data_IF_266530541413
#
_entry.id   IF_266530541413
#
_cell.length_a   1.000
_cell.length_b   1.000
_cell.length_c   1.000
_cell.angle_alpha   90.00
_cell.angle_beta   90.00
_cell.angle_gamma   90.00
#
_symmetry.space_group_name_H-M   'P 1'
#
loop_
_entity.id
_entity.type
_entity.pdbx_description
1 polymer ?
#
# COMPACT_ATOMS: atom_id res chain seq x y z
N UNK A 1 27.08 -51.23 -50.49
CA UNK A 1 25.72 -51.93 -49.40
C UNK A 1 26.65 -52.43 -48.36
N UNK A 2 26.96 -52.62 -47.37
CA UNK A 2 27.79 -53.52 -46.37
C UNK A 2 27.82 -52.92 -44.93
N UNK A 3 27.36 -53.21 -43.77
CA UNK A 3 26.85 -52.76 -42.49
C UNK A 3 28.40 -53.32 -42.10
N UNK A 4 28.94 -52.16 -40.44
CA UNK A 4 29.45 -52.08 -39.64
C UNK A 4 29.55 -51.66 -38.32
N UNK A 5 29.99 -51.99 -37.54
CA UNK A 5 28.72 -52.78 -35.91
C UNK A 5 29.17 -51.55 -35.26
N UNK A 6 28.42 -50.89 -34.13
CA UNK A 6 28.50 -50.85 -32.65
C UNK A 6 29.58 -51.52 -31.58
N UNK A 7 30.41 -50.58 -31.57
CA UNK A 7 30.96 -50.96 -30.05
C UNK A 7 30.71 -49.60 -28.85
N UNK A 8 30.31 -49.94 -28.42
CA UNK A 8 30.40 -49.18 -27.03
C UNK A 8 31.54 -49.22 -26.05
N UNK A 9 32.45 -47.94 -25.80
CA UNK A 9 33.47 -48.26 -25.06
C UNK A 9 33.13 -47.12 -23.82
N UNK A 10 32.44 -47.91 -22.75
CA UNK A 10 32.42 -47.30 -21.37
C UNK A 10 33.63 -46.58 -21.33
N UNK A 11 34.25 -45.64 -20.68
CA UNK A 11 34.96 -45.00 -20.00
C UNK A 11 35.01 -44.46 -18.80
N UNK A 12 35.43 -45.43 -17.97
CA UNK A 12 35.49 -45.23 -16.47
C UNK A 12 35.95 -43.95 -16.00
N UNK A 13 36.00 -42.47 -15.63
CA UNK A 13 36.75 -41.72 -15.29
C UNK A 13 36.88 -41.71 -14.17
N UNK A 14 37.46 -42.01 -12.68
CA UNK A 14 37.95 -42.17 -11.79
C UNK A 14 38.37 -40.60 -11.32
N UNK A 15 37.95 -39.78 -10.78
CA UNK A 15 38.13 -37.91 -10.52
C UNK A 15 38.64 -38.45 -9.07
N UNK A 16 40.08 -38.13 -8.92
CA UNK A 16 40.57 -37.83 -7.69
C UNK A 16 39.65 -36.66 -6.72
N UNK A 17 39.61 -36.87 -5.97
CA UNK A 17 39.51 -35.43 -4.74
C UNK A 17 40.76 -35.23 -3.95
N UNK A 18 41.12 -33.95 -4.68
CA UNK A 18 42.09 -33.42 -3.98
C UNK A 18 41.22 -32.50 -2.84
N UNK A 19 41.18 -33.03 -1.76
CA UNK A 19 41.13 -32.07 -0.62
C UNK A 19 42.34 -30.88 -0.89
N UNK A 20 42.30 -29.55 -1.22
CA UNK A 20 42.79 -28.27 -0.55
C UNK A 20 41.66 -27.37 0.20
N UNK A 21 42.47 -27.14 1.41
CA UNK A 21 41.80 -26.42 2.45
C UNK A 21 42.29 -25.04 2.24
N UNK A 22 41.22 -24.39 1.05
CA UNK A 22 41.45 -23.23 0.50
C UNK A 22 41.07 -22.09 1.67
N UNK A 23 41.11 -21.38 2.58
CA UNK A 23 40.60 -20.13 3.27
C UNK A 23 39.66 -19.59 1.92
N UNK A 24 38.79 -19.51 1.84
CA UNK A 24 37.35 -18.75 1.05
C UNK A 24 37.31 -18.19 1.99
N UNK A 25 37.47 -16.72 1.67
CA UNK A 25 36.93 -15.57 2.07
C UNK A 25 35.36 -15.73 0.77
N UNK A 26 34.74 -15.60 1.52
CA UNK A 26 33.30 -15.92 0.95
C UNK A 26 32.87 -13.77 0.87
N UNK A 27 32.23 -13.78 -0.71
CA UNK A 27 32.17 -12.35 -0.61
C UNK A 27 31.36 -11.77 0.98
N UNK A 28 31.76 -10.82 1.68
CA UNK A 28 30.66 -10.65 2.54
C UNK A 28 29.71 -9.97 1.60
N UNK A 29 28.71 -10.34 1.42
CA UNK A 29 27.24 -9.16 1.36
C UNK A 29 27.68 -8.48 2.67
N UNK A 30 27.66 -7.59 2.04
CA UNK A 30 27.55 -6.51 3.18
C UNK A 30 26.32 -6.74 3.95
N UNK A 31 25.94 -7.01 4.91
CA UNK A 31 25.07 -7.56 6.11
C UNK A 31 24.55 -5.94 6.36
N UNK A 32 23.85 -5.07 6.10
CA UNK A 32 23.39 -3.92 6.07
C UNK A 32 22.71 -4.06 7.62
N UNK A 33 23.61 -3.39 8.29
CA UNK A 33 23.51 -2.98 10.06
C UNK A 33 21.61 -3.46 10.47
N UNK A 34 21.69 -4.41 11.71
CA UNK A 34 20.73 -4.22 12.51
C UNK A 34 19.65 -3.13 12.38
N UNK A 35 18.51 -3.81 12.47
CA UNK A 35 17.29 -3.86 13.28
C UNK A 35 16.94 -2.63 14.16
N UNK A 36 17.04 -1.10 13.47
CA UNK A 36 16.70 -0.20 13.87
C UNK A 36 15.45 0.43 13.18
N UNK A 37 13.95 0.47 13.67
CA UNK A 37 12.94 1.35 13.48
C UNK A 37 13.08 2.17 12.96
N UNK A 38 12.66 2.71 11.58
CA UNK A 38 12.58 3.92 10.94
C UNK A 38 12.13 5.17 11.59
N UNK A 39 12.65 6.25 12.12
CA UNK A 39 12.52 7.16 13.28
C UNK A 39 11.44 7.70 13.36
N UNK A 40 10.88 7.76 11.89
CA UNK A 40 9.54 8.76 11.96
C UNK A 40 8.12 7.89 12.37
N UNK A 41 8.34 6.19 12.42
CA UNK A 41 7.56 5.59 12.92
C UNK A 41 7.06 5.72 14.34
N UNK A 42 8.00 6.23 15.09
CA UNK A 42 8.21 6.80 16.59
C UNK A 42 7.15 8.38 17.09
N UNK A 43 7.02 8.71 15.73
CA UNK A 43 6.60 10.25 15.64
C UNK A 43 4.96 10.13 15.01
N UNK A 44 4.77 8.94 14.76
CA UNK A 44 3.18 8.56 14.45
C UNK A 44 1.80 8.53 15.51
N UNK A 45 2.64 7.75 16.65
CA UNK A 45 1.32 8.19 18.00
C UNK A 45 1.77 8.75 19.63
N UNK A 46 1.18 9.80 19.36
CA UNK A 46 1.24 10.44 20.89
C UNK A 46 0.15 9.99 21.87
N UNK A 47 -0.80 10.03 20.54
CA UNK A 47 -2.26 9.23 22.07
C UNK A 47 -3.19 8.20 21.07
N UNK A 48 -3.86 7.59 21.65
CA UNK A 48 -4.76 6.56 21.35
C UNK A 48 -6.05 7.08 20.41
N UNK A 49 -6.30 7.49 19.27
CA UNK A 49 -7.57 8.14 19.26
C UNK A 49 -8.45 6.32 18.79
N UNK A 50 -9.33 6.94 18.82
CA UNK A 50 -10.74 6.10 17.80
C UNK A 50 -10.61 5.44 16.37
N UNK A 51 -9.90 6.58 15.73
CA UNK A 51 -9.38 6.61 14.39
C UNK A 51 -8.42 7.12 13.96
N UNK A 52 -7.45 6.04 13.87
CA UNK A 52 -5.84 6.77 12.89
C UNK A 52 -5.99 6.73 11.47
N UNK A 53 -6.08 7.71 10.84
CA UNK A 53 -5.78 8.15 9.48
C UNK A 53 -4.09 8.01 8.73
N UNK A 54 -3.87 6.80 7.66
CA UNK A 54 -2.48 6.63 7.29
C UNK A 54 -2.74 7.80 5.89
N UNK A 55 -2.40 8.40 5.23
CA UNK A 55 -2.06 9.21 4.18
C UNK A 55 -0.78 8.67 3.31
N UNK A 56 -1.17 8.34 1.84
CA UNK A 56 -0.34 8.15 1.59
C UNK A 56 -0.30 8.99 0.03
N UNK A 57 0.22 10.11 -0.27
CA UNK A 57 0.98 11.34 -0.96
C UNK A 57 1.28 10.65 -2.39
N UNK A 58 1.04 11.40 -3.64
CA UNK A 58 1.27 11.48 -4.52
C UNK A 58 2.72 11.54 -4.90
N UNK A 59 3.47 10.67 -6.08
CA UNK A 59 4.86 11.35 -6.93
C UNK A 59 5.25 12.27 -6.84
N UNK A 60 6.25 13.17 -6.06
CA UNK A 60 6.77 14.29 -5.72
C UNK A 60 6.36 14.60 -4.51
N UNK A 61 5.18 14.37 -3.70
CA UNK A 61 4.17 14.93 -2.79
C UNK A 61 4.87 14.50 -1.44
N UNK A 62 6.14 13.80 -1.53
CA UNK A 62 6.38 12.71 -0.50
C UNK A 62 8.42 12.54 -0.56
N UNK A 63 8.64 12.21 0.29
CA UNK A 63 10.14 11.29 0.51
C UNK A 63 10.31 10.59 1.77
N UNK A 64 11.76 10.22 1.77
CA UNK A 64 11.81 9.18 2.68
C UNK A 64 12.04 9.80 4.10
N UNK A 65 12.34 10.85 3.83
CA UNK A 65 12.56 11.82 5.53
C UNK A 65 11.39 13.22 5.50
N UNK A 66 9.93 12.79 4.93
CA UNK A 66 9.03 13.56 5.01
C UNK A 66 8.62 13.67 6.33
N UNK A 67 7.83 14.83 6.58
CA UNK A 67 7.42 14.85 8.37
C UNK A 67 6.30 14.19 8.21
N UNK A 68 5.74 13.12 9.19
CA UNK A 68 4.61 12.53 9.01
C UNK A 68 3.12 13.51 9.71
N UNK A 69 3.39 14.23 10.55
CA UNK A 69 2.44 15.19 11.38
C UNK A 69 2.23 16.58 10.35
N UNK A 70 2.95 17.07 8.85
CA UNK A 70 2.28 18.07 8.53
C UNK A 70 1.58 17.91 7.43
N UNK A 71 0.46 18.78 7.01
CA UNK A 71 -0.56 18.51 6.05
C UNK A 71 -0.01 19.29 4.98
N UNK A 72 0.73 18.34 3.66
CA UNK A 72 1.62 19.14 2.71
C UNK A 72 0.60 18.20 1.43
N UNK A 73 0.63 18.23 0.32
CA UNK A 73 0.33 17.53 -1.15
C UNK A 73 -0.68 18.00 -1.37
N UNK A 74 -1.72 17.07 -2.21
CA UNK A 74 -3.02 16.84 -2.56
C UNK A 74 -3.41 16.64 -1.31
N UNK A 75 -3.42 15.41 -0.52
CA UNK A 75 -4.18 15.03 0.44
C UNK A 75 -3.89 15.63 1.79
N UNK A 76 -3.74 16.77 1.81
CA UNK A 76 -4.25 17.90 2.76
C UNK A 76 -4.93 18.47 2.53
N UNK A 77 -5.97 18.93 1.19
CA UNK A 77 -6.96 18.77 1.27
C UNK A 77 -8.13 18.20 1.47
N UNK A 78 -7.87 16.91 2.11
CA UNK A 78 -8.70 15.96 2.55
C UNK A 78 -8.28 15.64 3.81
N UNK A 79 -7.25 15.69 4.38
CA UNK A 79 -7.04 15.48 6.01
C UNK A 79 -7.11 16.69 6.63
N UNK A 80 -6.71 17.54 6.51
CA UNK A 80 -7.22 19.04 6.92
C UNK A 80 -8.08 19.01 7.88
N UNK A 81 -9.19 19.39 6.68
CA UNK A 81 -11.00 19.27 6.65
C UNK A 81 -11.43 18.67 7.40
N UNK A 82 -10.76 17.11 7.31
CA UNK A 82 -11.17 15.85 7.92
C UNK A 82 -11.16 16.32 9.92
N UNK A 83 -9.64 16.16 9.91
CA UNK A 83 -9.64 17.11 11.30
C UNK A 83 -10.35 17.95 12.10
N UNK A 84 -10.29 18.86 11.43
CA UNK A 84 -11.46 20.08 11.08
C UNK A 84 -12.79 19.37 11.82
N UNK A 85 -13.46 18.85 11.25
CA UNK A 85 -14.77 18.37 11.39
C UNK A 85 -14.59 17.67 12.56
N UNK A 86 -13.72 16.87 12.56
CA UNK A 86 -13.72 15.76 14.06
C UNK A 86 -13.46 16.68 15.17
N UNK A 87 -12.95 17.43 15.57
CA UNK A 87 -12.51 18.42 16.29
C UNK A 87 -13.93 18.67 16.65
N UNK A 88 -14.64 19.89 15.08
CA UNK A 88 -16.05 19.99 16.21
C UNK A 88 -17.45 18.92 16.46
N UNK A 89 -17.13 17.91 16.09
CA UNK A 89 -17.69 16.69 16.78
C UNK A 89 -17.67 15.92 17.46
N UNK A 90 -16.25 16.68 18.09
CA UNK A 90 -15.32 15.89 19.44
C UNK A 90 -15.12 14.34 19.09
N UNK A 91 -14.89 14.39 17.85
CA UNK A 91 -14.45 12.95 17.40
C UNK A 91 -13.01 12.53 17.81
N UNK A 92 -12.23 11.55 18.21
CA UNK A 92 -11.23 11.27 18.47
C UNK A 92 -10.25 10.90 17.46
N UNK A 93 -9.56 11.84 16.51
CA UNK A 93 -9.23 11.08 15.51
C UNK A 93 -7.85 11.79 15.25
N UNK A 94 -6.63 11.12 15.09
CA UNK A 94 -5.42 11.64 14.45
C UNK A 94 -5.02 11.20 13.00
N UNK A 95 -3.85 11.81 12.49
CA UNK A 95 -3.51 11.40 11.23
C UNK A 95 -2.17 11.49 11.18
N UNK A 96 -1.68 10.77 10.16
CA UNK A 96 -0.33 10.95 9.64
C UNK A 96 0.23 10.67 8.12
N UNK A 97 0.91 11.30 7.18
CA UNK A 97 1.21 10.95 6.08
C UNK A 97 2.45 10.00 6.58
N UNK A 98 2.55 9.15 5.62
CA UNK A 98 3.37 7.85 5.38
C UNK A 98 4.48 8.27 4.32
N UNK A 99 5.68 8.40 5.40
CA UNK A 99 7.03 8.45 4.19
C UNK A 99 7.63 7.76 3.08
N UNK A 100 7.82 7.91 2.19
CA UNK A 100 8.42 6.95 1.16
C UNK A 100 8.73 7.42 0.44
N UNK A 101 10.17 7.06 -1.16
CA UNK A 101 10.22 7.55 -1.92
C UNK A 101 9.69 8.83 -2.85
N UNK A 102 8.28 8.40 -3.07
CA UNK A 102 7.70 9.61 -4.18
C UNK A 102 8.05 9.12 -5.26
N UNK A 103 8.80 8.64 -5.79
CA UNK A 103 9.62 8.69 -7.36
C UNK A 103 9.00 7.80 -8.45
N UNK A 104 9.18 8.36 -9.56
CA UNK A 104 9.45 7.76 -10.71
C UNK A 104 10.50 7.87 -11.78
N UNK A 105 11.60 7.35 -11.49
CA UNK A 105 12.59 6.92 -11.83
C UNK A 105 13.31 8.25 -12.66
N UNK A 106 13.56 9.05 -11.76
CA UNK A 106 14.10 10.70 -11.71
C UNK A 106 13.31 11.59 -12.25
N UNK A 107 11.90 11.76 -12.27
CA UNK A 107 11.02 12.79 -12.19
C UNK A 107 10.90 13.58 -10.97
N UNK A 108 11.36 12.79 -10.15
CA UNK A 108 11.49 13.24 -9.04
C UNK A 108 12.72 14.07 -8.16
N UNK A 109 12.82 15.81 -7.98
CA UNK A 109 14.52 15.79 -7.53
C UNK A 109 14.62 15.00 -6.50
N UNK A 110 15.80 14.89 -6.95
CA UNK A 110 16.57 13.49 -5.82
C UNK A 110 16.17 12.53 -5.83
N UNK A 111 14.88 11.85 -6.33
CA UNK A 111 14.38 11.01 -6.63
C UNK A 111 14.55 10.06 -7.51
N UNK A 112 15.72 8.72 -7.53
CA UNK A 112 16.18 8.12 -8.78
C UNK A 112 15.62 6.54 -8.96
N UNK A 113 14.80 6.27 -7.24
CA UNK A 113 14.11 4.97 -7.88
C UNK A 113 12.58 4.59 -8.56
N UNK A 114 12.88 3.41 -9.61
CA UNK A 114 11.89 3.03 -10.24
C UNK A 114 10.22 3.60 -9.65
N UNK A 115 9.76 3.75 -10.59
CA UNK A 115 7.91 3.94 -9.71
C UNK A 115 7.80 2.28 -8.81
N UNK A 116 8.33 1.38 -9.68
CA UNK A 116 7.81 0.36 -9.14
C UNK A 116 8.68 -0.31 -7.52
N UNK A 117 9.95 0.52 -7.31
CA UNK A 117 10.46 0.12 -6.08
C UNK A 117 10.17 1.30 -4.98
N UNK A 118 9.48 2.47 -5.91
CA UNK A 118 8.62 3.41 -4.93
C UNK A 118 7.31 3.19 -4.23
N UNK A 119 6.46 2.62 -5.25
CA UNK A 119 5.23 2.04 -4.29
C UNK A 119 5.51 0.75 -3.59
N UNK A 120 6.54 -0.26 -4.27
CA UNK A 120 6.86 -1.46 -2.91
C UNK A 120 7.39 -0.77 -1.77
N UNK A 121 8.14 0.42 -1.92
CA UNK A 121 8.73 0.80 -0.28
C UNK A 121 7.53 1.72 0.53
N UNK A 122 6.95 2.23 -0.44
CA UNK A 122 5.86 3.03 0.11
C UNK A 122 4.29 1.90 0.88
N UNK A 123 3.98 0.20 0.10
CA UNK A 123 3.04 -0.66 0.90
C UNK A 123 3.87 -0.71 2.10
N UNK A 124 5.42 -0.89 1.93
CA UNK A 124 5.90 -1.65 2.99
C UNK A 124 5.85 -0.75 4.54
N UNK A 125 5.81 0.49 3.99
CA UNK A 125 6.03 1.55 4.93
C UNK A 125 4.54 1.68 5.10
N UNK A 126 3.55 1.50 4.99
CA UNK A 126 2.20 1.45 5.00
C UNK A 126 1.77 0.47 5.65
N UNK A 127 2.50 -0.54 5.76
CA UNK A 127 2.33 -1.91 6.85
C UNK A 127 3.30 -1.78 8.06
N UNK A 128 4.30 -1.23 8.01
CA UNK A 128 4.82 -0.97 9.91
C UNK A 128 4.04 0.18 10.01
N UNK A 129 3.58 1.51 9.61
CA UNK A 129 3.07 2.32 10.19
C UNK A 129 1.28 1.63 10.83
N UNK A 130 0.79 0.86 9.84
CA UNK A 130 -0.35 0.19 10.67
C UNK A 130 -0.25 -0.57 11.48
N UNK A 131 1.04 -1.49 11.37
CA UNK A 131 1.40 -2.16 12.85
C UNK A 131 1.79 -1.63 14.09
N UNK A 132 2.60 -0.28 13.81
CA UNK A 132 2.49 0.65 15.28
C UNK A 132 1.35 0.74 15.51
N UNK A 133 0.83 1.82 15.02
CA UNK A 133 -0.13 1.99 15.23
C UNK A 133 -1.55 1.26 16.20
N UNK A 134 -1.61 0.11 15.56
CA UNK A 134 -2.07 -0.81 16.54
C UNK A 134 -1.78 -1.37 17.41
N UNK A 135 -0.26 -1.90 17.42
CA UNK A 135 0.39 -2.55 18.46
C UNK A 135 0.44 -1.62 19.65
N UNK A 136 0.29 0.32 19.43
CA UNK A 136 0.50 1.26 20.64
C UNK A 136 -1.23 1.54 20.96
N UNK A 137 -1.89 1.31 20.49
CA UNK A 137 -3.81 1.66 20.35
C UNK A 137 -4.58 0.61 19.87
N UNK A 138 -4.65 -0.63 20.61
CA UNK A 138 -5.01 -1.63 20.13
C UNK A 138 -6.84 -1.45 19.97
N UNK A 139 -7.47 -0.53 20.42
CA UNK A 139 -8.81 -0.03 20.37
C UNK A 139 -8.99 0.86 18.83
N UNK A 140 -8.02 1.17 18.32
CA UNK A 140 -8.12 2.37 17.15
C UNK A 140 -8.59 1.41 16.08
N UNK A 141 -9.10 2.57 15.41
CA UNK A 141 -9.51 1.89 13.71
C UNK A 141 -8.39 2.74 13.08
N UNK A 142 -8.43 2.00 11.97
CA UNK A 142 -7.58 2.47 10.90
C UNK A 142 -8.33 3.05 9.83
N UNK A 143 -8.26 3.83 9.13
CA UNK A 143 -8.51 4.26 8.01
C UNK A 143 -7.60 4.62 6.75
N UNK A 144 -7.23 4.31 5.87
CA UNK A 144 -6.21 4.83 4.48
C UNK A 144 -6.62 5.11 3.65
N UNK A 145 -5.72 6.54 3.74
CA UNK A 145 -6.13 7.38 2.13
C UNK A 145 -4.88 7.31 1.39
N UNK A 146 -5.15 7.32 -0.22
CA UNK A 146 -3.95 7.74 -1.38
C UNK A 146 -4.59 8.13 -1.97
N UNK A 147 -3.39 9.04 -2.48
CA UNK A 147 -3.37 9.58 -4.01
C UNK A 147 -2.46 9.07 -5.04
N UNK A 148 -2.85 9.08 -6.07
CA UNK A 148 -2.15 8.93 -7.48
C UNK A 148 -0.82 7.32 -7.43
N UNK A 149 0.17 7.65 -7.25
CA UNK A 149 1.10 6.85 -6.73
C UNK A 149 1.01 5.98 -5.42
N UNK A 150 0.60 6.86 -4.45
CA UNK A 150 0.47 6.78 -2.95
C UNK A 150 -1.26 5.85 -2.89
N UNK A 151 -2.09 5.93 -4.08
CA UNK A 151 -3.11 5.03 -3.67
C UNK A 151 -2.61 3.81 -4.99
N UNK A 152 -1.77 4.01 -5.01
CA UNK A 152 -1.26 2.17 -5.66
C UNK A 152 -1.18 1.33 -4.62
N UNK A 153 0.13 2.19 -3.46
CA UNK A 153 0.33 1.71 -2.64
C UNK A 153 -0.46 1.52 -1.71
N UNK A 154 -1.68 1.51 -1.23
CA UNK A 154 -2.57 2.10 -0.71
C UNK A 154 -3.50 0.80 -0.81
N UNK A 155 -3.76 0.59 -2.11
CA UNK A 155 -4.35 -0.11 -3.18
C UNK A 155 -3.91 -1.45 -2.31
N UNK A 156 -2.41 -1.64 -2.87
CA UNK A 156 -2.19 -3.37 -2.82
C UNK A 156 -2.03 -3.32 -1.25
N UNK A 157 -2.33 -2.81 0.06
CA UNK A 157 -2.00 -2.79 1.50
C UNK A 157 -3.55 -3.48 1.93
N UNK A 158 -4.70 -2.86 1.30
CA UNK A 158 -5.57 -2.64 1.63
C UNK A 158 -6.44 -4.26 0.81
N UNK A 159 -5.61 -4.40 -0.38
CA UNK A 159 -5.99 -5.62 -0.92
C UNK A 159 -5.58 -6.93 -0.38
N UNK A 160 -4.66 -6.81 0.25
CA UNK A 160 -3.75 -7.92 1.10
C UNK A 160 -4.68 -7.53 2.47
N UNK A 161 -4.98 -6.69 3.09
CA UNK A 161 -5.24 -6.69 4.24
C UNK A 161 -6.57 -7.29 4.22
N UNK A 162 -7.46 -7.15 3.14
CA UNK A 162 -8.88 -7.91 2.58
C UNK A 162 -8.72 -9.32 2.33
N UNK A 163 -7.96 -9.53 1.83
CA UNK A 163 -7.54 -11.05 1.16
C UNK A 163 -7.18 -12.05 2.98
N UNK A 164 -7.16 -11.10 4.04
CA UNK A 164 -6.69 -11.82 5.48
C UNK A 164 -4.98 -12.27 4.84
N UNK A 165 -4.00 -11.62 3.84
CA UNK A 165 -2.54 -11.61 3.88
C UNK A 165 -1.64 -10.45 4.16
N UNK A 166 -2.62 -9.77 4.85
CA UNK A 166 -1.63 -8.55 5.28
C UNK A 166 -1.25 -8.47 6.55
N UNK A 167 -0.89 -7.49 7.11
CA UNK A 167 -0.16 -7.52 8.42
C UNK A 167 -0.81 -7.40 9.55
N UNK A 168 -1.98 -6.95 9.55
CA UNK A 168 -3.08 -5.99 10.32
C UNK A 168 -4.49 -6.57 9.42
N UNK A 169 -5.30 -6.99 11.21
CA UNK A 169 -6.47 -7.69 10.39
C UNK A 169 -7.56 -6.92 10.11
N UNK A 170 -8.18 -6.93 8.51
CA UNK A 170 -9.53 -6.37 8.20
C UNK A 170 -10.30 -5.75 9.00
N UNK A 171 -10.89 -5.79 10.32
CA UNK A 171 -11.84 -5.72 10.96
C UNK A 171 -11.34 -4.65 11.68
N UNK A 172 -9.63 -4.31 11.72
CA UNK A 172 -9.52 -3.11 12.24
C UNK A 172 -9.44 -2.03 11.36
N UNK A 173 -9.30 -2.22 10.17
CA UNK A 173 -9.24 -1.07 8.85
C UNK A 173 -11.35 -0.34 8.95
N UNK A 174 -11.34 0.86 9.65
CA UNK A 174 -12.79 1.25 9.25
C UNK A 174 -12.95 1.48 7.83
N UNK A 175 -11.88 2.09 7.19
CA UNK A 175 -12.29 2.56 5.79
C UNK A 175 -11.08 2.88 5.10
N UNK A 176 -11.26 2.90 3.66
CA UNK A 176 -10.41 3.38 2.45
C UNK A 176 -10.96 4.58 1.70
N UNK A 177 -10.01 5.51 1.50
CA UNK A 177 -9.89 6.48 0.13
C UNK A 177 -8.93 6.39 -0.91
N UNK A 178 -9.37 6.14 -1.77
CA UNK A 178 -8.73 6.21 -2.98
C UNK A 178 -8.49 7.26 -4.39
N UNK A 179 -7.83 8.44 -4.25
CA UNK A 179 -7.88 8.92 -5.13
C UNK A 179 -7.02 8.71 -6.77
N UNK A 180 -7.53 8.66 -7.88
CA UNK A 180 -6.50 8.97 -8.75
C UNK A 180 -5.81 7.11 -8.57
N UNK A 181 -6.15 5.88 -8.33
CA UNK A 181 -5.51 5.09 -8.12
C UNK A 181 -4.99 3.86 -9.34
N UNK A 182 -3.88 4.38 -10.03
CA UNK A 182 -3.47 3.34 -11.04
C UNK A 182 -3.98 1.75 -10.90
N UNK A 183 -4.45 1.17 -10.35
CA UNK A 183 -4.87 -0.14 -9.76
C UNK A 183 -6.52 -0.13 -10.17
N UNK A 184 -6.78 0.82 -10.53
CA UNK A 184 -8.34 0.48 -11.04
C UNK A 184 -8.73 -0.29 -11.81
N UNK A 185 -9.71 -1.33 -11.60
CA UNK A 185 -10.29 -1.84 -12.74
C UNK A 185 -11.40 -1.31 -13.42
N UNK A 186 -10.77 -1.46 -14.92
CA UNK A 186 -12.27 -0.85 -16.13
C UNK A 186 -13.46 -0.77 -15.25
N UNK A 187 -14.71 -0.11 -15.57
CA UNK A 187 -16.12 -0.31 -15.16
C UNK A 187 -16.35 -0.55 -13.81
N UNK A 188 -15.13 -0.24 -12.53
CA UNK A 188 -15.15 -0.16 -11.47
C UNK A 188 -15.60 0.93 -10.68
N UNK A 189 -17.45 0.52 -10.28
CA UNK A 189 -17.73 1.68 -9.37
C UNK A 189 -17.29 1.95 -8.17
N UNK A 190 -17.84 3.19 -7.80
CA UNK A 190 -17.13 3.50 -6.35
C UNK A 190 -16.75 2.75 -5.01
N UNK A 191 -17.11 1.82 -5.27
CA UNK A 191 -16.85 0.51 -4.17
C UNK A 191 -16.52 -0.70 -4.79
N UNK A 192 -15.50 -0.90 -5.19
CA UNK A 192 -14.99 -1.88 -5.79
C UNK A 192 -15.65 -3.24 -5.34
N UNK A 193 -16.34 -4.20 -6.14
CA UNK A 193 -16.73 -5.67 -5.73
C UNK A 193 -17.95 -5.36 -5.27
N UNK A 194 -18.50 -4.01 -5.03
CA UNK A 194 -20.16 -4.06 -4.91
C UNK A 194 -20.81 -2.81 -6.04
N UNK A 195 -22.04 -2.48 -5.66
CA UNK A 195 -22.73 -1.79 -6.59
C UNK A 195 -23.16 -0.34 -5.70
N UNK A 196 -22.66 -0.34 -4.54
CA UNK A 196 -22.93 0.16 -3.95
C UNK A 196 -22.67 1.79 -3.69
N UNK A 197 -23.44 3.10 -3.10
CA UNK A 197 -22.91 4.54 -3.64
C UNK A 197 -22.68 4.88 -2.31
N UNK A 198 -22.53 4.12 -0.98
CA UNK A 198 -22.28 4.89 0.42
C UNK A 198 -21.41 3.99 0.93
N UNK A 199 -20.48 4.29 2.44
CA UNK A 199 -20.05 2.96 2.52
C UNK A 199 -21.13 1.88 3.06
N UNK A 200 -20.22 1.02 3.54
CA UNK A 200 -20.55 -0.14 4.48
C UNK A 200 -20.31 -0.13 5.72
N UNK A 201 -20.79 -0.64 6.91
CA UNK A 201 -20.54 0.30 7.99
C UNK A 201 -19.40 -0.68 8.98
N UNK A 202 -18.89 -0.11 9.59
CA UNK A 202 -16.93 -0.39 10.76
C UNK A 202 -17.51 -1.29 11.28
N UNK A 203 -16.83 -2.87 11.43
CA UNK A 203 -17.05 -3.83 11.98
C UNK A 203 -16.92 -3.46 13.54
N UNK A 204 -17.67 -3.66 14.03
CA UNK A 204 -18.42 -3.62 15.71
C UNK A 204 -19.14 -2.56 15.97
N UNK A 205 -19.45 -1.87 14.76
CA UNK A 205 -20.41 -0.89 15.04
C UNK A 205 -22.17 -0.90 14.14
N UNK A 206 -23.25 -0.69 14.88
CA UNK A 206 -24.43 -0.89 14.15
C UNK A 206 -24.71 -0.07 12.73
N UNK A 207 -24.04 0.66 11.87
CA UNK A 207 -23.53 1.62 11.24
C UNK A 207 -24.64 2.29 10.83
N UNK A 208 -25.46 3.42 12.00
CA UNK A 208 -26.27 4.05 11.54
C UNK A 208 -25.56 5.18 11.16
N UNK A 209 -24.68 5.80 11.73
CA UNK A 209 -24.34 7.22 11.22
C UNK A 209 -23.37 6.86 9.64
N UNK A 210 -22.97 5.83 9.56
CA UNK A 210 -22.35 5.85 7.94
C UNK A 210 -23.98 5.58 6.99
N UNK A 211 -25.26 4.93 7.81
CA UNK A 211 -26.19 4.88 6.70
C UNK A 211 -26.92 5.78 6.46
N UNK A 212 -26.78 6.69 7.69
CA UNK A 212 -27.35 8.60 7.01
C UNK A 212 -26.65 9.12 6.05
N UNK A 213 -25.11 8.77 5.77
CA UNK A 213 -24.56 9.44 5.03
C UNK A 213 -25.04 9.62 3.50
N UNK A 214 -25.37 10.78 2.79
CA UNK A 214 -25.36 10.81 1.59
C UNK A 214 -25.26 9.92 0.63
N UNK A 215 -25.75 9.83 -0.18
CA UNK A 215 -24.87 8.82 -1.66
C UNK A 215 -24.00 10.30 -2.22
N UNK A 216 -23.04 9.75 -2.51
CA UNK A 216 -22.36 10.69 -3.75
C UNK A 216 -22.46 10.49 -5.01
N UNK A 217 -22.89 11.67 -5.59
CA UNK A 217 -23.13 11.28 -7.16
C UNK A 217 -21.87 11.36 -8.01
N UNK A 218 -21.43 9.73 -8.54
CA UNK A 218 -20.13 9.99 -9.02
C UNK A 218 -20.30 9.11 -10.23
N UNK A 219 -20.34 9.49 -11.38
CA UNK A 219 -19.71 8.88 -12.54
C UNK A 219 -18.89 7.86 -13.04
N UNK A 220 -18.77 7.13 -12.64
CA UNK A 220 -17.50 5.82 -12.76
C UNK A 220 -16.98 6.32 -14.28
N UNK A 221 -16.09 6.41 -14.78
CA UNK A 221 -15.44 6.84 -16.13
C UNK A 221 -14.91 5.24 -16.31
N UNK A 222 -15.58 4.87 -17.82
CA UNK A 222 -15.47 3.45 -18.53
C UNK A 222 -13.89 2.53 -18.71
N UNK A 223 -13.12 3.61 -18.46
CA UNK A 223 -11.58 3.16 -19.21
C UNK A 223 -11.32 2.63 -17.11
N UNK A 224 -9.87 2.18 -17.12
CA UNK A 224 -8.99 1.87 -16.08
C UNK A 224 -7.88 2.61 -15.98
N UNK A 225 -7.12 2.29 -14.56
CA UNK A 225 -5.95 2.77 -14.46
C UNK A 225 -4.73 1.86 -15.48
N UNK A 226 -3.51 2.96 -15.40
CA UNK A 226 -2.05 2.29 -16.34
C UNK A 226 -1.11 1.44 -15.04
N UNK A 227 -2.15 0.92 -14.09
CA UNK A 227 -1.12 0.08 -13.11
C UNK A 227 -1.01 -0.96 -13.69
N UNK A 228 0.04 -1.91 -13.80
CA UNK A 228 0.26 -2.92 -14.29
C UNK A 228 -0.92 -4.44 -13.55
N UNK A 229 -1.00 -4.79 -15.16
CA UNK A 229 -2.58 -5.51 -15.04
C UNK A 229 -2.62 -6.87 -13.87
N UNK A 230 -1.31 -7.13 -13.29
CA UNK A 230 -1.67 -8.08 -12.02
C UNK A 230 -2.12 -6.83 -11.05
N UNK A 231 -1.77 -6.18 -11.02
CA UNK A 231 -2.19 -4.84 -9.61
C UNK A 231 -3.97 -4.04 -9.77
N UNK A 232 -4.61 -4.48 -10.86
CA UNK A 232 -5.88 -4.19 -11.05
C UNK A 232 -6.70 -5.01 -10.04
N UNK A 233 -7.67 -3.76 -9.59
CA UNK A 233 -8.15 -4.26 -7.93
C UNK A 233 -9.56 -3.89 -8.20
N UNK A 234 -10.56 -5.11 -8.75
CA UNK A 234 -11.67 -5.22 -8.87
C UNK A 234 -12.88 -5.51 -7.61
N UNK A 235 -11.92 -5.75 -6.58
CA UNK A 235 -12.38 -6.00 -5.12
C UNK A 235 -11.41 -5.72 -4.13
N UNK A 236 -11.73 -5.18 -2.94
CA UNK A 236 -10.65 -5.78 -1.41
C UNK A 236 -11.20 -6.68 -0.72
N UNK A 237 -11.98 -7.66 -1.21
CA UNK A 237 -12.56 -8.71 -0.04
C UNK A 237 -13.20 -8.54 0.67
N UNK A 238 -13.06 -8.68 2.27
CA UNK A 238 -13.53 -8.11 3.15
C UNK A 238 -13.72 -7.05 3.60
N UNK A 239 -12.96 -6.08 2.98
CA UNK A 239 -12.85 -4.88 2.86
C UNK A 239 -13.73 -4.00 1.60
N UNK A 240 -14.67 -4.78 0.75
CA UNK A 240 -15.42 -4.30 -0.32
C UNK A 240 -16.25 -3.27 0.50
N UNK A 241 -16.91 -2.53 -0.26
CA UNK A 241 -17.69 -1.62 0.33
C UNK A 241 -17.29 -0.75 1.65
N UNK A 242 -15.63 -1.19 2.13
CA UNK A 242 -15.54 -0.18 3.12
C UNK A 242 -14.00 1.04 2.21
N UNK A 243 -13.91 0.56 1.08
CA UNK A 243 -12.58 0.92 0.40
C UNK A 243 -13.22 1.63 -0.74
N UNK A 244 -13.29 2.77 -1.28
CA UNK A 244 -13.64 3.65 -2.10
C UNK A 244 -12.47 3.69 -3.15
N UNK A 245 -12.96 3.93 -4.55
CA UNK A 245 -12.35 4.30 -5.40
C UNK A 245 -12.78 5.25 -6.28
N UNK A 246 -11.73 6.61 -6.11
CA UNK A 246 -12.59 8.25 -6.71
C UNK A 246 -11.69 7.90 -8.16
N UNK A 247 -12.12 8.38 -9.09
CA UNK A 247 -11.65 8.42 -10.67
C UNK A 247 -12.39 9.75 -11.41
N UNK A 248 -11.82 10.57 -11.99
CA UNK A 248 -12.75 11.35 -12.56
C UNK A 248 -12.53 10.86 -14.37
N UNK A 249 -13.37 11.31 -15.21
CA UNK A 249 -13.38 11.27 -16.51
C UNK A 249 -12.27 12.31 -17.35
N UNK A 250 -11.05 11.40 -17.89
CA UNK A 250 -10.36 11.89 -18.44
C UNK A 250 -8.60 12.06 -17.82
N UNK A 251 -9.01 11.26 -16.15
CA UNK A 251 -7.49 11.15 -15.86
C UNK A 251 -6.47 10.36 -16.53
N UNK A 252 -6.78 9.14 -16.91
CA UNK A 252 -5.27 8.78 -17.33
C UNK A 252 -4.84 7.80 -16.92
N UNK A 253 -4.72 8.49 -15.46
CA UNK A 253 -3.84 7.33 -14.12
C UNK A 253 -4.80 6.52 -13.80
N UNK A 254 -5.89 7.09 -13.34
CA UNK A 254 -7.69 6.07 -13.36
C UNK A 254 -8.10 5.87 -14.60
#
# INVERSE_FOLDING_TARGET
MSAWPKRFAAVSFSAAVLATSGLGTAPAYAQSSTGDEPHWLGELVSDCPDLYVLGMQGTTETSPDAPVKVDTGMLSNIMGPLLDQARELGASVDRAYVPYPGSFGGLTPGGTESYVESVTAGEENLSLAAQKVLSQCPSAKLAVVGFSQGAHAASNFLRSVGKGTGVVPARSVAAGALFGAPTRSPGSGLFPGTSQMAPSPVPGTRGEAVKALSSVSFTAPEGGGIGPVADLTSSYGSLSGRVSSWCQGGDLAC
#
